data_IF_268252506273
#
_entry.id   IF_268252506273
#
_cell.length_a   1.000
_cell.length_b   1.000
_cell.length_c   1.000
_cell.angle_alpha   90.00
_cell.angle_beta   90.00
_cell.angle_gamma   90.00
#
_symmetry.space_group_name_H-M   'P 1'
#
loop_
_entity.id
_entity.type
_entity.pdbx_description
1 polymer ?
#
# COMPACT_ATOMS: atom_id res chain seq x y z
N UNK A 1 -9.75 -6.84 -11.72
CA UNK A 1 -10.56 -6.29 -10.97
C UNK A 1 -10.90 -6.80 -9.77
N UNK A 2 -10.89 -7.82 -9.56
CA UNK A 2 -11.64 -8.53 -8.07
C UNK A 2 -10.43 -8.39 -7.15
N UNK A 3 -9.41 -8.47 -7.13
CA UNK A 3 -8.43 -8.69 -6.27
C UNK A 3 -8.08 -6.93 -5.84
N UNK A 4 -8.21 -5.99 -6.43
CA UNK A 4 -8.35 -4.78 -5.92
C UNK A 4 -8.71 -4.24 -4.67
N UNK A 5 -9.88 -4.53 -4.73
CA UNK A 5 -10.43 -4.21 -2.78
C UNK A 5 -10.52 -5.06 -2.20
N UNK A 6 -9.74 -6.26 -2.38
CA UNK A 6 -9.17 -7.31 -1.37
C UNK A 6 -8.06 -6.27 -0.74
N UNK A 7 -6.99 -5.63 -1.55
CA UNK A 7 -6.48 -4.99 -0.59
C UNK A 7 -6.60 -4.06 -0.36
N UNK A 8 -7.44 -3.10 -0.84
CA UNK A 8 -8.07 -2.09 0.14
C UNK A 8 -8.48 -2.07 1.51
N UNK A 9 -9.59 -3.31 1.27
CA UNK A 9 -10.13 -3.48 2.54
C UNK A 9 -8.64 -3.69 3.69
N UNK A 10 -7.76 -4.62 3.21
CA UNK A 10 -6.71 -5.28 4.42
C UNK A 10 -6.26 -3.78 4.60
N UNK A 11 -5.86 -3.09 3.42
CA UNK A 11 -4.97 -1.91 3.86
C UNK A 11 -5.60 -0.89 4.74
N UNK A 12 -6.81 -0.30 4.54
CA UNK A 12 -8.03 0.23 5.49
C UNK A 12 -7.95 -0.45 6.70
N UNK A 13 -7.81 -1.80 7.02
CA UNK A 13 -7.91 -2.17 8.57
C UNK A 13 -7.30 -2.11 9.22
N UNK A 14 -5.84 -2.35 8.34
CA UNK A 14 -4.40 -2.21 9.19
C UNK A 14 -4.24 -0.76 10.00
N UNK A 15 -4.32 0.35 8.73
CA UNK A 15 -4.40 1.47 9.45
C UNK A 15 -5.51 1.89 10.70
N UNK A 16 -6.65 1.66 9.78
CA UNK A 16 -7.41 1.70 10.95
C UNK A 16 -7.52 1.35 12.29
N UNK A 17 -6.61 0.54 12.60
CA UNK A 17 -6.03 -0.58 13.79
C UNK A 17 -5.27 0.69 14.31
N UNK A 18 -4.20 0.63 13.63
CA UNK A 18 -3.42 2.09 14.05
C UNK A 18 -3.57 3.39 14.45
N UNK A 19 -4.58 3.76 13.48
CA UNK A 19 -5.18 5.33 14.13
C UNK A 19 -6.19 5.42 15.46
N UNK A 20 -6.87 3.95 15.50
CA UNK A 20 -7.95 3.56 16.64
C UNK A 20 -7.94 2.79 17.54
N UNK A 21 -7.42 1.90 17.08
CA UNK A 21 -6.84 0.54 18.16
C UNK A 21 -5.95 1.51 19.11
N UNK A 22 -4.54 1.15 18.56
CA UNK A 22 -3.64 1.77 19.37
C UNK A 22 -3.85 2.54 20.61
N UNK A 23 -4.18 4.23 19.83
CA UNK A 23 -4.80 5.54 20.60
C UNK A 23 -5.47 5.25 21.95
N UNK A 24 -6.13 4.02 21.53
CA UNK A 24 -7.52 3.66 22.91
C UNK A 24 -6.31 3.11 24.27
N UNK A 25 -5.36 1.70 23.61
CA UNK A 25 -4.88 1.04 24.43
C UNK A 25 -4.04 1.94 25.17
N UNK A 26 -3.31 3.06 25.12
CA UNK A 26 -2.27 4.06 25.65
C UNK A 26 -2.69 3.99 27.33
N UNK A 27 -2.14 3.40 28.26
CA UNK A 27 -2.41 3.76 29.29
C UNK A 27 -2.12 4.90 29.83
N UNK A 28 -3.35 4.91 31.01
CA UNK A 28 -3.45 6.38 30.74
C UNK A 28 -3.07 7.14 32.02
N UNK A 29 -2.29 6.25 32.95
CA UNK A 29 -1.45 6.63 34.02
C UNK A 29 -0.17 7.48 33.00
N UNK A 30 0.36 7.67 31.89
CA UNK A 30 1.10 8.16 31.32
C UNK A 30 1.06 9.62 31.04
N UNK A 31 2.07 10.51 31.58
CA UNK A 31 2.60 11.72 31.23
C UNK A 31 2.33 12.33 29.66
N UNK A 32 2.90 12.01 29.02
CA UNK A 32 2.69 11.85 27.35
C UNK A 32 1.45 11.68 27.05
N UNK A 33 0.30 10.94 27.40
CA UNK A 33 -0.53 10.01 26.97
C UNK A 33 -0.93 10.86 25.37
N UNK A 34 -1.43 12.13 25.22
CA UNK A 34 -2.36 12.73 24.27
C UNK A 34 -0.89 13.01 23.46
N UNK A 35 0.59 12.99 23.44
CA UNK A 35 1.16 13.11 22.01
C UNK A 35 1.31 12.08 21.74
N UNK A 36 1.30 11.09 22.03
CA UNK A 36 1.64 9.43 21.84
C UNK A 36 0.53 9.01 21.23
N UNK A 37 -0.63 9.50 21.28
CA UNK A 37 -1.97 9.68 21.00
C UNK A 37 -2.21 10.13 19.72
N UNK A 38 -1.67 11.56 19.53
CA UNK A 38 -1.65 12.86 18.27
C UNK A 38 -0.70 11.76 17.26
N UNK A 39 0.71 11.03 17.90
CA UNK A 39 1.53 10.51 16.79
C UNK A 39 0.96 9.65 15.99
N UNK A 40 0.29 8.81 16.96
CA UNK A 40 -0.07 7.59 16.38
C UNK A 40 -1.04 7.81 15.22
N UNK A 41 -2.47 8.44 15.65
CA UNK A 41 -3.34 9.23 14.96
C UNK A 41 -2.89 9.61 13.72
N UNK A 42 -1.70 11.06 13.25
CA UNK A 42 -1.16 11.60 12.56
C UNK A 42 -0.38 10.54 11.51
N UNK A 43 0.43 9.95 12.20
CA UNK A 43 1.02 8.35 11.32
C UNK A 43 0.10 8.37 10.42
N UNK A 44 -1.29 7.53 11.46
CA UNK A 44 -2.14 6.33 10.54
C UNK A 44 -2.65 7.17 9.30
N UNK A 45 -3.28 8.46 9.76
CA UNK A 45 -3.76 9.82 8.43
C UNK A 45 -2.79 9.47 7.09
N UNK A 46 -1.71 10.38 7.28
CA UNK A 46 -1.01 10.42 6.32
C UNK A 46 -0.06 9.34 5.80
N UNK A 47 0.23 7.97 6.50
CA UNK A 47 0.32 7.06 6.09
C UNK A 47 -0.31 6.39 4.60
N UNK A 48 -1.72 6.21 5.73
CA UNK A 48 -2.59 6.09 4.60
C UNK A 48 -3.44 6.78 3.46
N UNK A 49 -3.22 7.44 3.29
CA UNK A 49 -3.78 8.97 2.29
C UNK A 49 -2.32 8.49 1.28
N UNK A 50 -0.90 8.31 2.22
CA UNK A 50 -0.14 8.65 0.75
C UNK A 50 -0.38 7.08 0.24
N UNK A 51 -0.45 6.11 0.72
CA UNK A 51 -0.85 4.83 0.17
C UNK A 51 -2.22 5.05 -0.96
N UNK A 52 -2.92 5.53 -0.41
CA UNK A 52 -4.63 5.18 -0.57
C UNK A 52 -4.27 6.19 -2.15
N UNK A 53 -3.81 7.65 -2.02
CA UNK A 53 -3.38 8.08 -3.52
C UNK A 53 -2.69 7.45 -4.42
N UNK A 54 -1.76 6.99 -4.22
CA UNK A 54 -0.93 6.39 -4.97
C UNK A 54 -1.30 4.86 -5.56
N UNK A 55 -1.97 3.96 -4.90
CA UNK A 55 -2.82 2.97 -5.41
C UNK A 55 -4.01 3.38 -6.37
N UNK A 56 -5.10 4.29 -6.29
CA UNK A 56 -6.21 4.74 -6.93
C UNK A 56 -5.14 5.69 -7.96
N UNK A 57 -4.51 6.08 -8.44
CA UNK A 57 -3.68 6.45 -9.50
C UNK A 57 -3.10 5.54 -10.50
N UNK A 58 -3.32 4.14 -9.56
CA UNK A 58 -3.22 2.82 -10.81
C UNK A 58 -3.85 1.88 -11.05
N UNK A 59 -5.40 2.09 -10.62
CA UNK A 59 -6.47 1.55 -10.82
C UNK A 59 -6.81 1.63 -11.89
N UNK A 60 -6.93 2.87 -12.91
CA UNK A 60 -7.32 2.59 -13.96
C UNK A 60 -6.61 3.61 -15.07
N UNK A 61 -5.55 2.76 -15.30
CA UNK A 61 -3.82 3.74 -15.75
C UNK A 61 -4.66 3.54 -17.43
N UNK A 62 -4.27 5.17 -17.81
CA UNK A 62 -4.48 5.50 -19.06
C UNK A 62 -3.39 5.22 -20.26
N UNK A 63 -1.98 4.55 -19.73
CA UNK A 63 -1.26 4.27 -20.85
C UNK A 63 -0.09 3.12 -19.96
N UNK A 64 0.48 2.81 -20.35
CA UNK A 64 1.52 1.54 -19.91
C UNK A 64 2.92 1.70 -19.93
N UNK A 65 3.87 1.44 -19.26
CA UNK A 65 5.39 1.54 -19.86
C UNK A 65 5.25 1.20 -21.01
N UNK A 66 6.56 2.01 -21.15
CA UNK A 66 7.51 1.91 -22.67
C UNK A 66 8.70 1.21 -22.28
N UNK A 67 8.91 0.26 -23.34
CA UNK A 67 10.30 -0.89 -23.25
C UNK A 67 11.26 -1.02 -24.51
N UNK A 68 12.14 -1.58 -24.73
CA UNK A 68 12.64 -1.60 -25.66
C UNK A 68 12.84 -2.74 -25.52
N UNK A 69 12.68 -3.87 -27.24
CA UNK A 69 12.50 -4.56 -27.64
C UNK A 69 12.95 -5.89 -26.68
N UNK A 70 14.61 -5.39 -26.52
CA UNK A 70 15.48 -6.63 -25.44
C UNK A 70 14.91 -6.53 -24.60
N UNK A 71 14.82 -5.39 -23.57
CA UNK A 71 13.80 -5.92 -22.20
C UNK A 71 12.64 -6.58 -22.19
N UNK A 72 11.66 -6.38 -23.36
CA UNK A 72 9.96 -7.06 -23.36
C UNK A 72 10.64 -8.46 -23.65
N UNK A 73 11.81 -9.02 -24.46
CA UNK A 73 12.74 -10.43 -24.55
C UNK A 73 12.73 -10.88 -23.04
N UNK A 74 13.54 -10.43 -22.13
CA UNK A 74 14.01 -10.63 -21.48
C UNK A 74 13.17 -10.66 -20.15
N UNK A 75 11.77 -9.68 -20.25
CA UNK A 75 10.51 -10.12 -19.47
C UNK A 75 9.64 -11.10 -19.63
N UNK A 76 9.61 -11.57 -20.51
CA UNK A 76 9.24 -13.05 -21.26
C UNK A 76 10.13 -14.09 -20.95
N UNK A 77 10.92 -14.25 -20.96
CA UNK A 77 11.92 -15.12 -20.38
C UNK A 77 11.57 -15.41 -18.93
N UNK A 78 11.22 -14.60 -18.22
CA UNK A 78 11.95 -14.12 -16.64
C UNK A 78 10.19 -14.58 -16.04
N UNK A 79 9.34 -13.99 -16.77
CA UNK A 79 7.86 -13.81 -16.20
C UNK A 79 7.04 -14.67 -16.75
N UNK A 80 7.47 -15.02 -17.73
CA UNK A 80 5.99 -15.72 -18.44
C UNK A 80 6.69 -16.93 -18.70
N UNK A 81 5.97 -18.07 -19.33
CA UNK A 81 6.45 -19.70 -19.30
C UNK A 81 7.15 -19.63 -20.68
N UNK A 82 7.95 -18.90 -21.15
CA UNK A 82 8.73 -18.63 -22.48
C UNK A 82 9.38 -20.18 -22.51
N UNK A 83 9.28 -21.11 -23.27
CA UNK A 83 10.79 -21.78 -23.34
C UNK A 83 12.10 -21.12 -24.20
N UNK A 84 13.07 -21.86 -23.35
CA UNK A 84 14.37 -21.18 -23.81
C UNK A 84 14.84 -21.62 -25.62
N UNK A 85 14.47 -20.39 -26.21
CA UNK A 85 14.97 -21.20 -27.98
C UNK A 85 15.92 -20.80 -27.82
N UNK A 86 17.01 -22.48 -28.20
CA UNK A 86 18.37 -23.16 -28.72
C UNK A 86 18.85 -22.54 -29.30
#
# INVERSE_FOLDING_TARGET
MAAAWITAVIVTVIWAFVGIVLPLVVPRKRPDRGIIQLMLALTAVCCYLFWLCTFLMQLNPLFGPQLKSEIIKALYWEWDDAEIPE
#
